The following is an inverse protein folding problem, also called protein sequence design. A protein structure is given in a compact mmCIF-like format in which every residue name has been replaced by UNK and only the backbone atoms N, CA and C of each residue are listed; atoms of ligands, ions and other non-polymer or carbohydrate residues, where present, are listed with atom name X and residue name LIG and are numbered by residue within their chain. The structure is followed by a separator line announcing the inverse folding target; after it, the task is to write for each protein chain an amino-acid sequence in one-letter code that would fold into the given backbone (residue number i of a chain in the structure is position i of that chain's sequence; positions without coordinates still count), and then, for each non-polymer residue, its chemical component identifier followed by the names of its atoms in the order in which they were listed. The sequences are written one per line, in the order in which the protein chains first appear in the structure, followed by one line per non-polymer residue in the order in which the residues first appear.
data_IF_459814724393
#
_entry.id   IF_459814724393
#
_cell.length_a   1.000
_cell.length_b   1.000
_cell.length_c   1.000
_cell.angle_alpha   90.00
_cell.angle_beta   90.00
_cell.angle_gamma   90.00
#
_symmetry.space_group_name_H-M   'P 1'
#
loop_
_entity.id
_entity.type
_entity.pdbx_description
1 polymer ?
#
# COMPACT_ATOMS: atom_id res chain seq x y z
N UNK A 1 13.50 15.17 1.01
CA UNK A 1 14.29 16.15 -0.39
C UNK A 1 15.61 16.44 -0.35
N UNK A 2 16.46 15.98 -1.26
CA UNK A 2 18.14 16.28 -0.89
C UNK A 2 18.17 18.35 -1.16
N UNK A 3 19.12 18.87 -0.27
CA UNK A 3 19.16 20.07 0.22
C UNK A 3 19.19 20.76 -1.12
N UNK A 4 18.48 21.71 -1.83
CA UNK A 4 18.64 22.47 -3.41
C UNK A 4 17.61 21.92 -4.00
N UNK A 5 17.05 20.56 -4.59
CA UNK A 5 16.15 20.02 -4.88
C UNK A 5 14.64 20.53 -4.60
N UNK A 6 14.29 20.65 -5.82
CA UNK A 6 12.28 20.76 -6.29
C UNK A 6 12.01 19.64 -5.80
N UNK A 7 10.19 19.34 -5.90
CA UNK A 7 9.66 18.14 -6.30
C UNK A 7 9.83 17.54 -7.95
N UNK A 8 9.53 18.62 -8.26
CA UNK A 8 10.02 18.81 -10.00
C UNK A 8 11.43 18.22 -10.31
N UNK A 9 12.20 18.42 -9.51
CA UNK A 9 13.80 18.32 -10.12
C UNK A 9 14.09 16.27 -9.71
N UNK A 10 12.75 15.76 -8.36
CA UNK A 10 13.34 14.36 -8.06
C UNK A 10 11.97 13.97 -9.01
N UNK A 11 11.48 14.42 -9.46
CA UNK A 11 10.50 13.61 -10.27
C UNK A 11 11.08 13.24 -11.41
N UNK A 12 11.52 14.17 -12.50
CA UNK A 12 12.79 14.68 -13.19
C UNK A 12 13.57 13.20 -13.15
N UNK A 13 14.64 13.50 -12.25
CA UNK A 13 15.33 12.33 -12.10
C UNK A 13 15.18 11.03 -11.93
N UNK A 14 13.91 10.61 -11.01
CA UNK A 14 13.41 9.54 -10.59
C UNK A 14 12.91 8.79 -11.97
N UNK A 15 12.50 9.74 -13.22
CA UNK A 15 11.71 9.25 -14.44
C UNK A 15 12.91 9.06 -15.44
N UNK A 16 14.11 9.83 -15.28
CA UNK A 16 15.04 9.17 -16.34
C UNK A 16 16.27 8.69 -16.00
N UNK A 17 16.17 7.96 -14.25
CA UNK A 17 17.46 6.81 -13.75
C UNK A 17 16.19 5.86 -13.83
N UNK A 18 15.03 5.74 -13.84
CA UNK A 18 13.89 4.46 -13.41
C UNK A 18 14.59 3.28 -14.76
N UNK A 19 14.91 1.81 -14.32
CA UNK A 19 14.94 0.97 -15.32
C UNK A 19 13.69 0.47 -15.97
N UNK A 20 12.59 1.22 -15.30
CA UNK A 20 10.85 0.90 -15.78
C UNK A 20 10.80 -0.76 -15.81
N UNK A 21 10.73 -1.52 -14.27
CA UNK A 21 11.10 -2.73 -13.99
C UNK A 21 9.46 -3.14 -13.98
N UNK A 22 8.84 -1.78 -12.70
CA UNK A 22 7.49 -1.94 -12.53
C UNK A 22 7.35 -3.65 -11.74
N UNK A 23 8.20 -3.42 -10.36
CA UNK A 23 7.65 -4.79 -9.95
C UNK A 23 7.17 -4.99 -9.16
N UNK A 24 6.34 -6.17 -8.97
CA UNK A 24 5.18 -7.00 -8.53
C UNK A 24 5.42 -6.56 -6.68
N UNK A 25 4.50 -6.09 -6.20
CA UNK A 25 4.54 -5.65 -4.59
C UNK A 25 3.16 -6.75 -3.98
N UNK A 26 3.50 -7.12 -3.13
CA UNK A 26 2.67 -8.02 -2.15
C UNK A 26 1.51 -7.05 -1.73
N UNK A 27 1.64 -5.65 -1.38
CA UNK A 27 0.45 -4.61 -0.83
C UNK A 27 1.07 -3.59 -1.72
N UNK A 28 -0.06 -2.79 -1.89
CA UNK A 28 0.01 -1.46 -2.55
C UNK A 28 -0.23 -0.26 -1.15
N UNK A 29 0.78 0.46 -1.18
CA UNK A 29 0.37 1.72 -0.08
C UNK A 29 -1.00 2.62 -0.25
N UNK A 30 -1.76 3.31 1.05
CA UNK A 30 -3.03 4.02 0.86
C UNK A 30 -2.69 5.02 0.37
N UNK A 31 -1.27 5.66 0.48
CA UNK A 31 -1.04 7.03 0.38
C UNK A 31 -1.14 7.69 -1.01
N UNK A 32 -0.50 6.87 -1.66
CA UNK A 32 -0.42 7.22 -3.38
C UNK A 32 -1.41 5.05 -3.94
N UNK A 33 -2.29 5.35 -4.15
CA UNK A 33 -2.78 4.15 -5.17
C UNK A 33 -3.85 3.88 -5.85
N UNK A 34 -2.91 3.78 -7.44
CA UNK A 34 -4.06 4.11 -8.41
C UNK A 34 -4.48 2.39 -8.69
N UNK A 35 -6.01 2.22 -8.83
CA UNK A 35 -6.84 1.24 -8.93
C UNK A 35 -7.41 1.32 -10.25
N UNK A 36 -7.26 0.22 -10.84
CA UNK A 36 -7.73 0.38 -12.35
C UNK A 36 -9.53 -0.17 -11.55
N UNK A 37 -10.48 1.04 -12.64
CA UNK A 37 -12.01 0.51 -12.32
C UNK A 37 -12.67 -0.36 -12.35
N UNK A 38 -12.18 -1.72 -13.18
CA UNK A 38 -12.83 -2.91 -13.74
C UNK A 38 -12.69 -3.65 -11.93
N UNK A 39 -11.56 -3.52 -11.39
CA UNK A 39 -10.76 -4.11 -10.38
C UNK A 39 -12.19 -4.37 -9.40
N UNK A 40 -12.32 -2.68 -9.08
CA UNK A 40 -13.13 -1.85 -8.19
C UNK A 40 -14.53 -2.83 -8.13
N UNK A 41 -14.67 -3.17 -9.61
CA UNK A 41 -16.33 -3.29 -10.34
C UNK A 41 -16.47 -4.87 -9.90
N UNK A 42 -15.30 -5.60 -9.54
CA UNK A 42 -15.27 -7.19 -9.53
C UNK A 42 -14.86 -7.54 -7.77
N UNK A 43 -14.27 -6.67 -7.45
CA UNK A 43 -13.85 -7.21 -5.84
C UNK A 43 -14.43 -6.19 -4.94
N UNK A 44 -15.23 -5.24 -5.31
CA UNK A 44 -15.75 -4.07 -4.71
C UNK A 44 -14.98 -3.21 -4.04
N UNK A 45 -15.67 -2.09 -3.26
CA UNK A 45 -14.46 -1.11 -2.23
C UNK A 45 -13.84 -1.53 -1.53
N UNK A 46 -12.68 -0.25 -0.45
CA UNK A 46 -11.97 -0.62 0.36
C UNK A 46 -12.89 -0.95 1.83
N UNK A 47 -12.52 -1.74 2.57
CA UNK A 47 -13.78 -2.46 3.64
C UNK A 47 -14.22 -1.76 4.79
N UNK A 48 -14.43 0.25 4.25
CA UNK A 48 -13.77 0.77 5.78
C UNK A 48 -14.96 0.45 6.72
N UNK A 49 -15.92 -0.13 6.57
CA UNK A 49 -16.75 -0.87 7.57
C UNK A 49 -15.94 -1.48 8.63
N UNK A 50 -15.15 -2.84 8.18
CA UNK A 50 -14.43 -3.46 9.30
C UNK A 50 -12.86 -2.86 10.09
N UNK A 51 -12.49 -2.05 9.03
CA UNK A 51 -11.10 -1.48 9.29
C UNK A 51 -11.66 0.17 10.01
N UNK A 52 -12.30 0.65 10.37
CA UNK A 52 -13.10 1.73 11.33
C UNK A 52 -11.78 2.60 11.07
N UNK A 53 -11.74 3.62 11.45
CA UNK A 53 -10.23 4.58 11.57
C UNK A 53 -8.79 4.31 10.72
N UNK A 54 -9.00 3.67 9.55
CA UNK A 54 -7.82 3.47 9.14
C UNK A 54 -6.89 1.99 9.25
N UNK A 55 -6.13 1.87 9.00
CA UNK A 55 -4.94 0.64 9.46
C UNK A 55 -5.70 -0.66 8.76
N UNK A 56 -5.35 -1.32 7.42
CA UNK A 56 -5.48 -2.49 7.32
C UNK A 56 -6.53 -2.59 5.91
N UNK A 57 -7.46 -1.72 5.29
CA UNK A 57 -7.76 -1.80 4.54
C UNK A 57 -7.43 -1.67 3.31
N UNK A 58 -6.67 -1.10 3.23
CA UNK A 58 -5.42 -1.40 2.18
C UNK A 58 -4.84 -2.66 2.16
N UNK A 59 -4.84 -3.04 2.72
CA UNK A 59 -3.99 -4.58 2.95
C UNK A 59 -5.10 -5.71 2.72
N UNK A 60 -6.30 -5.05 3.22
CA UNK A 60 -7.63 -6.22 2.65
C UNK A 60 -7.88 -6.31 1.10
N UNK A 61 -7.95 -5.25 0.90
CA UNK A 61 -8.21 -4.78 -0.59
C UNK A 61 -7.24 -5.52 -1.39
N UNK A 62 -5.68 -5.10 -1.37
CA UNK A 62 -4.88 -5.53 -2.18
C UNK A 62 -4.77 -7.46 -2.22
N UNK A 63 -5.20 -7.92 -0.77
CA UNK A 63 -5.51 -9.77 -0.92
C UNK A 63 -6.93 -9.94 -1.85
N UNK A 64 -7.76 -9.22 -1.48
CA UNK A 64 -8.72 -9.53 -2.41
C UNK A 64 -8.61 -9.38 -3.89
N UNK A 65 -7.87 -8.85 -4.31
CA UNK A 65 -7.15 -8.42 -5.57
C UNK A 65 -6.16 -9.61 -5.52
N UNK A 66 -5.70 -9.91 -5.19
CA UNK A 66 -4.61 -11.43 -5.23
C UNK A 66 -5.56 -12.22 -5.48
N UNK A 67 -6.37 -12.83 -4.90
CA UNK A 67 -7.46 -13.83 -4.67
C UNK A 67 -8.38 -14.15 -6.35
N UNK A 68 -8.61 -12.62 -6.83
CA UNK A 68 -9.58 -12.25 -7.81
C UNK A 68 -8.33 -12.79 -8.80
N UNK A 69 -6.93 -12.72 -8.98
CA UNK A 69 -5.83 -12.82 -9.69
C UNK A 69 -5.12 -11.94 -10.70
N UNK A 70 -5.32 -10.54 -9.56
CA UNK A 70 -4.54 -9.82 -10.06
C UNK A 70 -3.42 -9.19 -9.13
N UNK A 71 -2.33 -8.79 -9.54
CA UNK A 71 -1.30 -8.21 -9.04
C UNK A 71 -0.74 -6.35 -8.87
N UNK A 72 -0.08 -6.05 -8.00
CA UNK A 72 0.15 -4.98 -7.53
C UNK A 72 1.35 -4.75 -8.47
N UNK A 73 1.86 -3.28 -8.56
CA UNK A 73 3.20 -3.23 -8.92
C UNK A 73 3.82 -1.98 -8.37
N UNK A 74 4.67 -1.62 -8.46
CA UNK A 74 5.36 -0.26 -8.08
C UNK A 74 5.67 0.84 -9.49
N UNK A 75 5.01 1.88 -9.07
CA UNK A 75 5.40 2.72 -10.51
C UNK A 75 6.69 2.98 -10.22
N UNK A 76 7.91 2.78 -10.57
CA UNK A 76 9.06 2.97 -10.40
C UNK A 76 10.01 4.10 -11.04
N UNK A 77 9.21 4.60 -11.95
CA UNK A 77 9.24 5.71 -12.71
C UNK A 77 8.85 7.22 -12.42
N UNK A 78 7.93 6.83 -11.09
CA UNK A 78 7.00 8.25 -10.85
C UNK A 78 7.53 8.67 -9.30
N UNK A 79 7.96 9.75 -8.84
CA UNK A 79 8.08 9.78 -7.81
C UNK A 79 6.83 10.84 -7.27
N UNK A 80 6.27 10.64 -6.06
CA UNK A 80 5.30 11.70 -5.30
C UNK A 80 6.01 11.61 -4.02
N UNK A 81 5.83 12.92 -3.83
CA UNK A 81 6.28 13.21 -2.31
C UNK A 81 5.28 12.79 -1.61
N UNK A 82 5.48 12.38 -0.21
CA UNK A 82 4.83 12.81 0.92
C UNK A 82 5.11 13.29 2.33
N UNK A 83 4.14 14.35 2.26
CA UNK A 83 5.06 15.45 3.44
C UNK A 83 4.70 14.54 4.92
N UNK A 84 4.51 13.65 5.29
CA UNK A 84 4.28 12.53 6.34
C UNK A 84 4.20 13.68 7.60
N UNK A 85 3.78 13.51 8.33
CA UNK A 85 3.87 13.95 9.92
C UNK A 85 4.49 12.55 10.57
N UNK A 86 5.97 12.57 11.61
CA UNK A 86 6.05 10.98 11.90
C UNK A 86 4.97 11.83 13.12
N UNK A 87 3.74 10.71 13.13
CA UNK A 87 2.73 10.88 14.03
C UNK A 87 3.10 9.97 15.38
N UNK A 88 3.52 10.07 16.22
CA UNK A 88 3.37 9.47 17.35
C UNK A 88 2.22 8.92 17.61
N UNK A 89 2.57 7.51 17.23
CA UNK A 89 1.65 5.98 17.58
C UNK A 89 1.05 6.43 18.93
N UNK A 90 0.13 6.99 19.25
CA UNK A 90 -1.02 6.73 20.58
C UNK A 90 -0.95 5.37 20.80
N UNK A 91 -1.10 4.72 22.14
CA UNK A 91 -1.82 3.60 23.06
C UNK A 91 -2.99 3.11 21.85
N UNK A 92 -3.76 4.29 22.01
CA UNK A 92 -5.12 3.83 21.17
C UNK A 92 -5.07 3.18 20.13
N UNK A 93 -4.20 4.35 19.09
CA UNK A 93 -3.95 3.86 17.95
C UNK A 93 -3.38 2.38 17.44
N UNK A 94 -2.16 2.24 18.29
CA UNK A 94 -1.54 0.69 18.60
C UNK A 94 -2.46 -0.50 18.66
N UNK A 95 -3.68 -0.43 19.33
CA UNK A 95 -4.88 -1.07 20.05
C UNK A 95 -5.69 -1.43 18.67
N UNK A 96 -6.02 -0.35 17.51
CA UNK A 96 -6.18 -0.56 16.23
C UNK A 96 -5.49 -1.07 15.36
N UNK A 97 -4.33 -0.63 15.03
CA UNK A 97 -3.38 -1.54 14.54
C UNK A 97 -3.40 -3.05 14.77
N UNK A 98 -3.27 -3.58 16.04
CA UNK A 98 -3.18 -5.18 16.53
C UNK A 98 -4.63 -5.66 16.06
N UNK A 99 -5.66 -5.23 16.59
CA UNK A 99 -7.18 -6.11 15.87
C UNK A 99 -7.15 -6.11 14.74
N UNK A 100 -7.06 -4.71 13.84
CA UNK A 100 -7.01 -5.41 12.30
C UNK A 100 -5.89 -6.14 11.87
N UNK A 101 -4.66 -6.13 12.48
CA UNK A 101 -3.67 -7.36 12.14
C UNK A 101 -4.28 -8.76 12.50
N UNK A 102 -4.78 -8.87 13.65
CA UNK A 102 -5.77 -9.78 14.00
C UNK A 102 -6.80 -10.87 12.97
N UNK A 103 -7.47 -9.58 12.62
CA UNK A 103 -8.65 -9.91 11.09
C UNK A 103 -7.93 -9.71 10.00
N UNK A 104 -6.97 -9.32 9.58
CA UNK A 104 -6.16 -9.85 8.14
C UNK A 104 -5.80 -10.80 7.92
N UNK A 105 -5.03 -11.60 9.66
CA UNK A 105 -4.26 -12.75 9.83
C UNK A 105 -5.44 -14.18 9.57
N UNK A 106 -6.66 -13.58 10.38
CA UNK A 106 -7.76 -14.89 10.44
C UNK A 106 -8.57 -14.89 8.84
N UNK A 107 -8.51 -13.86 7.65
CA UNK A 107 -9.11 -13.66 6.88
C UNK A 107 -7.58 -14.22 5.42
N UNK A 108 -6.47 -14.34 5.78
CA UNK A 108 -5.66 -14.58 4.93
C UNK A 108 -4.66 -15.26 5.41
N UNK A 109 -4.61 -15.93 6.26
CA UNK A 109 -3.32 -17.19 7.05
C UNK A 109 -2.11 -17.75 6.09
N UNK A 110 -2.48 -17.11 4.69
CA UNK A 110 -1.26 -17.73 3.50
C UNK A 110 -0.66 -16.90 3.21
N UNK A 111 -1.20 -15.70 3.48
CA UNK A 111 -0.50 -14.28 2.59
C UNK A 111 0.72 -13.60 3.57
N UNK A 112 0.75 -14.08 5.23
CA UNK A 112 1.53 -13.21 5.91
C UNK A 112 2.65 -14.30 6.45
N UNK A 113 2.67 -15.43 5.52
CA UNK A 113 3.78 -16.62 4.87
C UNK A 113 4.63 -15.87 3.83
N UNK A 114 4.11 -15.28 2.90
CA UNK A 114 5.29 -14.29 1.73
C UNK A 114 5.66 -13.24 2.30
N UNK A 115 4.71 -12.44 3.86
CA UNK A 115 6.08 -11.31 4.17
C UNK A 115 7.29 -11.70 5.08
N UNK A 116 7.17 -13.10 5.61
CA UNK A 116 8.18 -13.47 6.35
C UNK A 116 9.04 -13.83 5.62
N UNK A 117 9.40 -14.23 3.99
CA UNK A 117 10.09 -14.16 3.21
C UNK A 117 10.95 -13.60 2.49
N UNK A 118 10.29 -12.22 2.47
CA UNK A 118 10.77 -11.43 1.85
C UNK A 118 11.44 -9.99 2.93
N UNK A 119 11.21 -10.59 3.97
CA UNK A 119 11.90 -9.60 4.86
C UNK A 119 13.22 -10.43 6.13
#
# INVERSE_FOLDING_TARGET
LPKGMTIDDMAELVENASAKLYPSLPVAHGFCMFIKRSVIEEIGLLDAKTFERGYGEENDFCYRAIQAGYYHVMCDDTYIYHSGTSSFVSEEKQKYIEEHEKILTQRYPKSLSFLSIVL
#
